data_IF_414114512542
#
_entry.id   IF_414114512542
#
_cell.length_a   1.000
_cell.length_b   1.000
_cell.length_c   1.000
_cell.angle_alpha   90.00
_cell.angle_beta   90.00
_cell.angle_gamma   90.00
#
_symmetry.space_group_name_H-M   'P 1'
#
loop_
_entity.id
_entity.type
_entity.pdbx_description
1 polymer ?
#
# COMPACT_ATOMS: atom_id res chain seq x y z
N UNK A 1 -3.92 -10.93 19.30
CA UNK A 1 -2.82 -10.63 18.84
C UNK A 1 -2.78 -10.01 18.34
N UNK A 2 -3.34 -8.49 18.15
CA UNK A 2 -2.75 -7.18 17.64
C UNK A 2 -2.11 -6.56 17.31
N UNK A 3 -1.13 -6.64 16.02
CA UNK A 3 -0.01 -5.53 15.19
C UNK A 3 -0.47 -4.03 15.64
N UNK A 4 0.01 -3.51 16.46
CA UNK A 4 -0.11 -2.43 17.33
C UNK A 4 0.22 -1.77 15.90
N UNK A 5 -0.20 -1.28 15.01
CA UNK A 5 0.27 0.05 13.84
C UNK A 5 0.77 1.15 14.64
N UNK A 6 2.50 0.91 14.58
CA UNK A 6 3.12 1.80 15.12
C UNK A 6 2.92 3.46 14.90
N UNK A 7 2.76 4.08 15.61
CA UNK A 7 2.18 5.33 15.39
C UNK A 7 3.80 6.01 14.98
N UNK A 8 4.13 6.40 13.38
CA UNK A 8 5.63 6.14 12.85
C UNK A 8 5.25 6.76 11.63
N UNK A 9 6.20 7.76 10.70
CA UNK A 9 6.09 7.94 9.32
C UNK A 9 6.60 7.09 8.62
N UNK A 10 6.02 6.40 7.93
CA UNK A 10 6.30 5.99 6.64
C UNK A 10 7.47 5.73 5.70
N UNK A 11 8.17 5.79 5.23
CA UNK A 11 9.29 6.13 4.70
C UNK A 11 9.15 4.99 3.14
N UNK A 12 8.68 5.77 2.04
CA UNK A 12 8.61 4.88 0.98
C UNK A 12 9.78 4.41 0.27
N UNK A 13 9.96 2.90 -0.12
CA UNK A 13 11.11 2.27 -0.69
C UNK A 13 11.38 2.29 -1.59
N UNK A 14 10.15 1.87 -2.85
CA UNK A 14 10.18 1.48 -4.17
C UNK A 14 8.33 1.96 -4.40
N UNK A 15 8.46 1.96 -6.16
CA UNK A 15 6.95 2.21 -6.52
C UNK A 15 6.76 3.39 -6.73
N UNK A 16 5.63 3.87 -7.98
CA UNK A 16 4.46 3.01 -7.72
C UNK A 16 4.34 2.33 -8.87
N UNK A 17 4.43 0.96 -8.71
CA UNK A 17 3.81 -0.64 -9.17
C UNK A 17 2.38 -0.19 -9.36
N UNK A 18 1.71 0.19 -10.62
CA UNK A 18 0.50 0.10 -10.49
C UNK A 18 -0.06 -1.44 -11.17
N UNK A 19 -1.55 -1.79 -10.59
CA UNK A 19 -2.13 -3.11 -10.83
C UNK A 19 -3.57 -1.96 -10.88
N UNK A 20 -4.66 -2.48 -12.64
CA UNK A 20 -5.41 -2.12 -13.13
C UNK A 20 -5.99 -3.00 -13.24
N UNK A 21 -7.37 -3.02 -13.38
CA UNK A 21 -8.54 -4.32 -13.35
C UNK A 21 -9.92 -3.52 -13.90
N UNK A 22 -10.76 -4.29 -14.85
CA UNK A 22 -12.20 -4.04 -14.42
C UNK A 22 -12.34 -2.77 -15.59
N UNK A 23 -11.55 -2.33 -16.42
CA UNK A 23 -11.91 -0.88 -16.95
C UNK A 23 -12.67 -1.19 -18.23
N UNK A 24 -13.67 -1.78 -18.05
CA UNK A 24 -14.51 -2.49 -18.75
C UNK A 24 -15.84 -2.84 -18.43
N UNK A 25 -16.00 -2.87 -16.96
CA UNK A 25 -17.23 -3.22 -16.16
C UNK A 25 -17.18 -2.98 -15.12
N UNK A 26 -16.91 -1.53 -14.98
CA UNK A 26 -17.64 -0.51 -14.08
C UNK A 26 -17.14 -0.72 -12.58
N UNK A 27 -16.07 -2.04 -12.40
CA UNK A 27 -15.40 -2.98 -11.25
C UNK A 27 -13.94 -2.44 -11.42
N UNK A 28 -13.56 -1.03 -12.07
CA UNK A 28 -12.40 -0.16 -12.17
C UNK A 28 -11.87 -0.46 -10.68
N UNK A 29 -10.40 -1.03 -10.59
CA UNK A 29 -9.67 -1.29 -9.62
C UNK A 29 -8.57 -0.34 -10.16
N UNK A 30 -8.22 0.40 -9.56
CA UNK A 30 -6.61 1.11 -10.15
C UNK A 30 -5.70 1.44 -8.46
N UNK A 31 -4.59 0.78 -8.15
CA UNK A 31 -3.56 0.76 -7.30
C UNK A 31 -2.58 0.63 -7.53
N UNK A 32 -1.91 1.88 -6.65
CA UNK A 32 -0.09 1.96 -6.67
C UNK A 32 -0.06 1.48 -5.56
N UNK A 33 1.05 0.71 -6.29
CA UNK A 33 1.50 -0.53 -4.57
C UNK A 33 3.03 0.73 -4.58
N UNK A 34 3.44 0.20 -3.22
CA UNK A 34 4.82 0.77 -2.85
C UNK A 34 5.64 -0.32 -1.95
N UNK A 35 6.64 -0.58 -1.83
CA UNK A 35 7.33 -0.91 -0.51
C UNK A 35 7.22 0.22 0.25
N UNK A 36 7.34 0.30 1.29
CA UNK A 36 7.62 1.44 2.77
C UNK A 36 8.79 0.35 3.99
N UNK A 37 9.05 1.89 4.68
CA UNK A 37 9.59 1.31 5.77
C UNK A 37 9.29 1.95 6.93
N UNK A 38 9.16 1.04 8.06
CA UNK A 38 8.42 1.87 9.33
C UNK A 38 9.53 2.43 10.30
N UNK A 39 9.82 2.89 10.99
CA UNK A 39 10.55 3.18 12.41
C UNK A 39 11.32 1.78 12.79
N UNK A 40 10.68 0.81 12.98
CA UNK A 40 11.25 -0.42 13.14
C UNK A 40 12.00 -1.06 12.36
N UNK A 41 12.28 -0.68 10.81
CA UNK A 41 13.17 -1.05 10.32
C UNK A 41 12.44 -2.40 9.11
N UNK A 42 10.65 -2.40 9.65
CA UNK A 42 10.15 -3.60 8.91
C UNK A 42 10.04 -3.05 7.43
N UNK A 43 9.76 -3.63 6.51
CA UNK A 43 9.25 -3.55 5.22
C UNK A 43 7.84 -3.96 4.60
N UNK A 44 7.01 -2.98 4.66
CA UNK A 44 5.97 -3.18 4.41
C UNK A 44 5.15 -2.89 2.67
N UNK A 45 4.75 -3.83 2.64
CA UNK A 45 3.62 -3.93 1.11
C UNK A 45 2.57 -2.75 1.34
N UNK A 46 2.48 -1.26 0.46
CA UNK A 46 1.26 -0.49 1.05
C UNK A 46 0.56 -0.25 -0.66
N UNK A 47 -0.75 0.35 -0.63
CA UNK A 47 -0.82 0.89 -1.65
C UNK A 47 -2.06 2.05 -1.08
N UNK A 48 -1.63 2.85 -2.51
CA UNK A 48 -2.73 3.90 -2.72
C UNK A 48 -4.23 3.89 -3.66
N UNK A 49 -4.99 3.60 -3.39
CA UNK A 49 -6.44 3.02 -3.67
C UNK A 49 -6.74 4.89 -4.51
N UNK A 50 -6.83 4.52 -5.96
CA UNK A 50 -7.00 5.99 -6.58
C UNK A 50 -8.54 6.18 -6.70
N UNK A 51 -9.16 5.92 -6.40
CA UNK A 51 -10.97 5.91 -5.90
C UNK A 51 -11.27 6.43 -5.23
N UNK A 52 -10.79 5.91 -3.82
CA UNK A 52 -10.48 6.79 -2.20
C UNK A 52 -9.25 7.62 -1.85
N UNK A 53 -8.72 7.71 -2.83
CA UNK A 53 -7.15 8.44 -2.98
C UNK A 53 -6.44 8.25 -0.74
N UNK A 54 -6.91 6.88 -0.49
CA UNK A 54 -6.31 6.79 0.92
C UNK A 54 -5.56 5.53 0.16
N UNK A 55 -4.64 5.52 1.81
CA UNK A 55 -3.20 4.71 1.75
C UNK A 55 -4.02 3.53 2.99
N UNK A 56 -3.68 2.28 2.51
CA UNK A 56 -3.94 0.81 2.81
C UNK A 56 -2.30 -0.18 3.34
N UNK A 57 -2.72 -0.68 4.13
CA UNK A 57 -1.79 -1.80 4.34
C UNK A 57 -1.77 -3.13 3.72
N UNK A 58 -1.17 -3.69 2.56
CA UNK A 58 -1.47 -5.13 2.43
C UNK A 58 -0.63 -6.16 3.37
N UNK A 59 0.62 -5.34 3.79
CA UNK A 59 0.93 -6.71 4.66
C UNK A 59 2.46 -5.94 4.98
N UNK A 60 3.63 -7.11 6.08
CA UNK A 60 5.26 -7.38 5.78
C UNK A 60 5.63 -7.36 3.68
N UNK A 61 6.35 -6.98 3.78
CA UNK A 61 7.35 -7.10 2.56
C UNK A 61 8.69 -7.59 2.90
N UNK A 62 8.83 -9.20 2.22
CA UNK A 62 10.12 -9.66 1.69
C UNK A 62 9.89 -11.14 2.79
#
# INVERSE_FOLDING_TARGET
MAIEASKGSLKIVSGPERIESGWWDEQDVARDYYTARNGNGQRLWVFRDHRTRSWFLHGLFG
#
